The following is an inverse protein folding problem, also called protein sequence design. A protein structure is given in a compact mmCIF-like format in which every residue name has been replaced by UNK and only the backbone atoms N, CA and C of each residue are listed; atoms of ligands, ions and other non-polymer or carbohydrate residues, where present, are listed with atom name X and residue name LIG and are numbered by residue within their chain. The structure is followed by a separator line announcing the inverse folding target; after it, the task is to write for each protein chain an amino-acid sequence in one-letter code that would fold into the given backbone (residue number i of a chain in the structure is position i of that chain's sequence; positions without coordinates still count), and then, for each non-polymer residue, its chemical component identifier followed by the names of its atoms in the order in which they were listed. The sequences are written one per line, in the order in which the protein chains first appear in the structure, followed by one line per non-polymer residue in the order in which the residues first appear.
data_IF_599320088946
#
_entry.id   IF_599320088946
#
_cell.length_a   1.000
_cell.length_b   1.000
_cell.length_c   1.000
_cell.angle_alpha   90.00
_cell.angle_beta   90.00
_cell.angle_gamma   90.00
#
_symmetry.space_group_name_H-M   'P 1'
#
loop_
_entity.id
_entity.type
_entity.pdbx_description
1 polymer ?
#
# COMPACT_ATOMS: atom_id res chain seq x y z
N UNK A 1 38.63 -9.10 -13.86
CA UNK A 1 37.50 -9.42 -14.45
C UNK A 1 36.41 -9.67 -14.18
N UNK A 2 36.26 -11.05 -13.28
CA UNK A 2 35.17 -10.97 -12.58
C UNK A 2 34.26 -9.85 -11.84
N UNK A 3 35.29 -9.24 -10.97
CA UNK A 3 34.62 -7.97 -10.19
C UNK A 3 33.91 -6.85 -10.63
N UNK A 4 34.58 -6.65 -12.06
CA UNK A 4 34.19 -5.46 -13.38
C UNK A 4 32.44 -6.12 -14.42
N UNK A 5 32.72 -7.64 -14.07
CA UNK A 5 31.84 -8.20 -14.98
C UNK A 5 30.46 -8.25 -14.10
N UNK A 6 30.46 -8.28 -12.61
CA UNK A 6 29.82 -8.27 -11.65
C UNK A 6 29.27 -7.39 -11.20
N UNK A 7 29.53 -6.05 -11.27
CA UNK A 7 29.42 -5.06 -11.22
C UNK A 7 28.42 -4.54 -12.48
N UNK A 8 29.25 -4.56 -13.58
CA UNK A 8 28.34 -4.01 -14.76
C UNK A 8 26.73 -5.01 -14.89
N UNK A 9 26.77 -6.31 -14.26
CA UNK A 9 25.55 -7.10 -14.21
C UNK A 9 24.03 -6.33 -13.37
N UNK A 10 24.79 -5.99 -12.04
CA UNK A 10 24.23 -5.58 -11.08
C UNK A 10 23.39 -4.15 -12.00
N UNK A 11 24.37 -2.92 -12.00
CA UNK A 11 24.17 -1.96 -13.06
C UNK A 11 22.66 -1.94 -14.11
N UNK A 12 23.10 -3.55 -14.84
CA UNK A 12 22.03 -3.66 -15.92
C UNK A 12 20.29 -4.00 -15.26
N UNK A 13 20.61 -4.87 -14.06
CA UNK A 13 19.52 -5.31 -12.79
C UNK A 13 18.63 -4.03 -12.70
N UNK A 14 19.36 -3.06 -12.21
CA UNK A 14 19.06 -1.97 -11.71
C UNK A 14 18.67 -1.00 -13.16
N UNK A 15 19.11 -0.86 -13.97
CA UNK A 15 18.16 -0.02 -15.08
C UNK A 15 17.08 -0.58 -15.02
N UNK A 16 17.09 -2.08 -15.31
CA UNK A 16 15.82 -3.22 -15.77
C UNK A 16 15.01 -2.94 -14.69
N UNK A 17 14.88 -2.81 -13.62
CA UNK A 17 14.31 -2.98 -12.52
C UNK A 17 13.45 -1.58 -12.25
N UNK A 18 14.02 -0.19 -12.29
CA UNK A 18 13.52 0.81 -12.76
C UNK A 18 12.52 1.50 -13.51
N UNK A 19 13.55 0.62 -14.99
CA UNK A 19 12.36 0.49 -16.26
C UNK A 19 11.40 0.04 -16.01
N UNK A 20 11.47 -0.92 -15.83
CA UNK A 20 10.58 -2.16 -15.65
C UNK A 20 8.92 -1.31 -14.51
N UNK A 21 9.62 -0.83 -13.37
CA UNK A 21 8.80 -0.35 -12.22
C UNK A 21 8.11 0.86 -13.39
N UNK A 22 8.72 2.27 -13.80
CA UNK A 22 8.03 2.96 -14.81
C UNK A 22 7.36 2.76 -15.55
N UNK A 23 7.55 1.42 -16.59
CA UNK A 23 6.73 1.10 -17.87
C UNK A 23 5.34 0.71 -17.36
N UNK A 24 5.61 -0.29 -16.16
CA UNK A 24 4.25 -1.20 -15.23
C UNK A 24 3.29 0.30 -14.40
N UNK A 25 3.84 1.13 -14.00
CA UNK A 25 2.86 2.15 -13.66
C UNK A 25 1.96 2.98 -15.15
N UNK A 26 2.99 3.05 -16.00
CA UNK A 26 2.24 4.35 -17.14
C UNK A 26 0.96 3.04 -17.77
N UNK A 27 1.54 2.02 -18.00
CA UNK A 27 0.72 1.09 -18.58
C UNK A 27 -0.34 0.86 -17.16
N UNK A 28 -0.28 0.22 -16.28
CA UNK A 28 -1.26 0.54 -15.76
C UNK A 28 -2.44 1.45 -15.83
N UNK A 29 -1.86 2.91 -15.95
CA UNK A 29 -3.16 3.60 -15.99
C UNK A 29 -3.43 3.85 -17.22
N UNK A 30 -2.73 3.46 -18.33
CA UNK A 30 -3.25 3.59 -19.57
C UNK A 30 -4.37 2.35 -20.06
N UNK A 31 -3.72 1.15 -19.22
CA UNK A 31 -5.03 0.15 -18.95
C UNK A 31 -6.79 0.59 -18.94
N UNK A 32 -6.34 1.49 -17.57
CA UNK A 32 -7.94 2.14 -17.34
C UNK A 32 -8.80 2.95 -18.66
N UNK A 33 -7.84 3.44 -19.47
CA UNK A 33 -8.73 4.23 -20.41
C UNK A 33 -8.27 3.98 -21.65
N UNK A 34 -7.93 2.35 -21.71
CA UNK A 34 -7.86 1.74 -23.08
C UNK A 34 -9.50 1.68 -24.20
N UNK A 35 -9.95 1.29 -23.06
CA UNK A 35 -11.72 1.21 -23.10
C UNK A 35 -12.12 2.64 -23.14
N UNK A 36 -12.39 3.59 -24.68
CA UNK A 36 -13.04 4.66 -24.81
C UNK A 36 -14.42 4.61 -24.45
N UNK A 37 -15.28 5.37 -23.23
CA UNK A 37 -16.51 5.42 -23.01
C UNK A 37 -17.12 6.86 -22.81
N UNK A 38 -18.04 6.94 -23.39
CA UNK A 38 -18.57 8.35 -23.52
C UNK A 38 -19.49 8.29 -21.83
N UNK A 39 -19.23 7.27 -20.92
CA UNK A 39 -20.22 7.15 -19.48
C UNK A 39 -19.07 7.67 -18.22
N UNK A 40 -19.57 8.31 -17.45
CA UNK A 40 -18.32 8.50 -16.26
C UNK A 40 -18.15 7.35 -15.34
N UNK A 41 -17.16 7.50 -14.66
CA UNK A 41 -16.07 6.66 -14.10
C UNK A 41 -17.25 5.64 -13.33
N UNK A 42 -18.01 5.95 -12.97
CA UNK A 42 -18.75 5.37 -11.71
C UNK A 42 -19.84 4.48 -12.53
N UNK A 43 -20.02 4.76 -14.05
CA UNK A 43 -20.93 3.81 -14.57
C UNK A 43 -20.88 2.28 -14.64
N UNK A 44 -21.66 1.34 -15.01
CA UNK A 44 -21.76 -0.03 -14.84
C UNK A 44 -20.48 -0.43 -15.72
N UNK A 45 -20.82 0.17 -17.07
CA UNK A 45 -20.09 -0.03 -18.24
C UNK A 45 -18.70 -0.16 -17.96
N UNK A 46 -18.27 1.00 -17.65
CA UNK A 46 -17.23 1.55 -17.25
C UNK A 46 -16.13 1.16 -16.46
N UNK A 47 -16.87 0.44 -15.22
CA UNK A 47 -16.28 -0.13 -14.52
C UNK A 47 -16.12 -1.92 -14.79
N UNK A 48 -17.02 -2.02 -15.57
CA UNK A 48 -16.57 -3.50 -15.88
C UNK A 48 -15.48 -3.95 -17.10
N UNK A 49 -15.28 -2.74 -17.69
CA UNK A 49 -14.34 -2.52 -18.65
C UNK A 49 -12.76 -2.50 -18.14
N UNK A 50 -13.27 -1.35 -17.26
CA UNK A 50 -11.93 -1.21 -16.24
C UNK A 50 -11.67 -2.71 -15.19
N UNK A 51 -12.12 -3.23 -14.59
CA UNK A 51 -11.93 -4.31 -14.53
C UNK A 51 -11.16 -5.44 -15.33
N UNK A 52 -11.90 -5.67 -16.66
CA UNK A 52 -11.27 -6.24 -17.38
C UNK A 52 -9.72 -6.18 -17.42
N UNK A 53 -9.49 -4.79 -17.47
CA UNK A 53 -8.04 -4.16 -17.86
C UNK A 53 -7.08 -4.65 -17.24
N UNK A 54 -7.70 -4.40 -15.34
CA UNK A 54 -6.97 -4.67 -14.53
C UNK A 54 -6.49 -6.07 -14.45
N UNK A 55 -7.49 -6.83 -14.29
CA UNK A 55 -7.61 -8.01 -14.30
C UNK A 55 -6.06 -8.63 -15.75
N UNK A 56 -5.98 -8.57 -16.69
CA UNK A 56 -4.93 -8.58 -17.45
C UNK A 56 -3.86 -7.64 -17.15
N UNK A 57 -3.88 -6.65 -16.64
CA UNK A 57 -2.18 -6.20 -15.78
C UNK A 57 -1.87 -6.71 -14.75
N UNK A 58 -2.65 -7.54 -14.39
CA UNK A 58 -2.62 -8.70 -12.70
C UNK A 58 -1.74 -9.68 -13.27
N UNK A 59 -2.15 -10.03 -14.45
CA UNK A 59 -1.16 -11.65 -15.01
C UNK A 59 -0.04 -10.97 -15.55
N UNK A 60 0.28 -9.57 -16.27
CA UNK A 60 0.77 -9.06 -16.75
C UNK A 60 2.36 -8.81 -15.91
N UNK A 61 1.90 -8.19 -14.84
CA UNK A 61 2.79 -7.78 -13.67
C UNK A 61 3.77 -8.30 -13.01
N UNK A 62 3.51 -9.70 -12.80
CA UNK A 62 4.22 -10.57 -12.18
C UNK A 62 5.53 -11.44 -13.32
N UNK A 63 5.22 -10.82 -14.86
CA UNK A 63 6.13 -11.35 -15.50
C UNK A 63 7.00 -10.44 -15.74
N UNK A 64 7.26 -9.11 -15.59
CA UNK A 64 8.30 -8.31 -15.33
C UNK A 64 9.18 -8.72 -13.73
N UNK A 65 8.41 -9.11 -13.13
CA UNK A 65 9.17 -9.81 -11.81
C UNK A 65 9.56 -11.21 -11.90
N UNK A 66 9.75 -11.94 -12.85
CA UNK A 66 9.92 -12.68 -12.77
C UNK A 66 11.09 -12.82 -14.05
N UNK A 67 11.46 -12.08 -14.85
CA UNK A 67 11.85 -12.15 -15.69
C UNK A 67 13.61 -10.54 -15.53
N UNK A 68 12.80 -9.79 -13.99
CA UNK A 68 14.09 -9.16 -13.66
C UNK A 68 14.74 -9.38 -12.49
N UNK A 69 14.10 -10.47 -12.28
CA UNK A 69 14.55 -11.26 -10.76
C UNK A 69 15.87 -12.03 -11.37
N UNK A 70 17.01 -11.87 -10.00
CA UNK A 70 17.99 -12.61 -10.38
C UNK A 70 17.98 -14.26 -10.14
N UNK A 71 18.63 -14.53 -10.94
CA UNK A 71 18.57 -16.74 -10.97
C UNK A 71 18.84 -17.04 -9.73
N UNK A 72 19.62 -16.32 -9.54
CA UNK A 72 20.58 -16.68 -7.61
C UNK A 72 19.13 -16.84 -6.79
N UNK A 73 18.50 -15.50 -7.21
CA UNK A 73 17.25 -15.35 -6.25
C UNK A 73 15.92 -16.48 -6.53
N UNK A 74 15.97 -16.54 -7.78
CA UNK A 74 15.01 -17.55 -8.50
C UNK A 74 15.00 -19.22 -8.13
N UNK A 75 16.16 -19.41 -7.83
CA UNK A 75 16.79 -20.79 -7.25
C UNK A 75 16.67 -21.28 -6.01
N UNK A 76 16.35 -20.39 -4.87
CA UNK A 76 16.13 -20.09 -3.96
C UNK A 76 15.03 -20.37 -2.84
N UNK A 77 13.95 -19.17 -4.05
CA UNK A 77 12.83 -18.42 -3.62
C UNK A 77 11.94 -18.58 -4.77
N UNK A 78 10.47 -19.47 -4.48
CA UNK A 78 9.53 -19.22 -5.55
C UNK A 78 8.92 -18.02 -6.06
N UNK A 79 8.65 -18.15 -7.06
CA UNK A 79 7.83 -16.41 -7.49
C UNK A 79 6.48 -16.59 -6.41
N UNK A 80 5.89 -17.31 -6.11
CA UNK A 80 4.74 -17.31 -4.93
C UNK A 80 5.13 -16.45 -3.81
N UNK A 81 6.15 -17.17 -2.96
CA UNK A 81 6.64 -16.10 -2.26
C UNK A 81 7.18 -15.03 -2.52
N UNK A 82 7.77 -14.46 -3.20
CA UNK A 82 8.09 -13.45 -4.11
C UNK A 82 7.54 -12.49 -4.07
N UNK A 83 5.82 -13.05 -4.86
CA UNK A 83 4.63 -12.02 -4.42
C UNK A 83 4.17 -12.18 -3.10
N UNK A 84 4.44 -12.59 -2.14
CA UNK A 84 4.16 -12.74 -1.03
C UNK A 84 3.04 -13.95 -0.11
N UNK A 85 2.74 -14.85 -2.06
CA UNK A 85 1.54 -15.52 -1.35
C UNK A 85 2.08 -16.99 -0.72
N UNK A 86 1.81 -16.72 0.51
CA UNK A 86 2.36 -18.14 1.10
C UNK A 86 0.71 -18.13 2.40
N UNK A 87 1.05 -19.80 2.68
CA UNK A 87 -0.10 -19.74 3.77
C UNK A 87 0.06 -20.09 5.21
N UNK A 88 1.02 -20.39 5.44
CA UNK A 88 1.80 -20.05 6.78
C UNK A 88 1.61 -18.56 8.17
N UNK A 89 0.95 -18.40 8.35
CA UNK A 89 0.90 -17.36 8.95
C UNK A 89 -0.23 -15.88 8.40
N UNK A 90 -0.80 -17.02 7.71
CA UNK A 90 -2.06 -16.00 7.09
C UNK A 90 -2.67 -15.66 7.62
N UNK A 91 -3.83 -16.01 8.20
CA UNK A 91 -4.86 -15.28 9.21
C UNK A 91 -3.69 -14.33 10.34
N UNK A 92 -3.01 -14.34 10.42
CA UNK A 92 -2.31 -13.23 11.36
C UNK A 92 -1.58 -12.57 10.47
N UNK A 93 -1.65 -11.97 9.50
CA UNK A 93 -1.28 -11.69 8.10
C UNK A 93 -2.65 -10.60 7.66
N UNK A 94 -3.43 -11.05 7.92
CA UNK A 94 -5.03 -10.92 7.94
C UNK A 94 -5.93 -9.57 9.07
N UNK A 95 -5.37 -10.55 10.32
CA UNK A 95 -6.07 -10.17 11.60
C UNK A 95 -5.00 -8.92 12.33
N UNK A 96 -4.11 -9.15 12.31
CA UNK A 96 -3.19 -7.97 12.78
C UNK A 96 -3.18 -6.64 12.25
N UNK A 97 -2.58 -7.27 10.73
CA UNK A 97 -2.77 -5.42 9.85
C UNK A 97 -4.15 -5.13 10.33
N UNK A 98 -4.92 -5.45 9.99
CA UNK A 98 -6.35 -4.46 10.24
C UNK A 98 -7.09 -4.08 11.43
N UNK A 99 -6.51 -4.96 12.59
CA UNK A 99 -6.53 -4.19 13.92
C UNK A 99 -5.54 -3.19 14.17
N UNK A 100 -4.55 -3.21 13.37
CA UNK A 100 -3.73 -1.93 13.66
C UNK A 100 -3.87 -1.11 12.89
N UNK A 101 -4.45 -1.23 11.77
CA UNK A 101 -5.61 -0.38 10.98
C UNK A 101 -6.37 0.59 11.52
N UNK A 102 -7.49 -0.75 12.63
CA UNK A 102 -8.44 0.04 12.98
C UNK A 102 -8.17 0.92 14.07
N UNK A 103 -6.82 0.40 14.76
CA UNK A 103 -6.30 1.39 15.68
C UNK A 103 -5.86 2.85 15.42
N UNK A 104 -5.92 2.75 14.25
CA UNK A 104 -5.29 4.21 13.48
C UNK A 104 -6.39 5.03 13.71
N UNK A 105 -7.27 4.47 12.82
CA UNK A 105 -8.69 4.82 12.48
C UNK A 105 -9.55 4.85 13.73
N UNK A 106 -8.91 4.64 15.21
CA UNK A 106 -9.78 4.93 16.01
C UNK A 106 -10.65 5.95 16.36
N UNK A 107 -10.52 7.07 15.77
CA UNK A 107 -11.36 8.80 15.84
C UNK A 107 -12.26 8.79 14.88
N UNK A 108 -12.37 8.10 13.64
CA UNK A 108 -13.47 8.17 12.80
C UNK A 108 -14.45 7.12 13.31
N UNK A 109 -13.75 6.06 13.85
CA UNK A 109 -14.74 4.79 13.89
C UNK A 109 -15.28 4.94 15.29
N UNK A 110 -14.73 5.86 16.13
CA UNK A 110 -15.80 6.35 17.27
C UNK A 110 -16.80 7.41 16.91
N UNK A 111 -16.69 8.05 16.17
CA UNK A 111 -17.36 8.90 15.05
C UNK A 111 -18.64 8.30 14.74
N UNK A 112 -18.36 7.44 13.46
CA UNK A 112 -19.39 6.40 13.07
C UNK A 112 -20.13 5.58 14.11
N UNK A 113 -19.53 5.24 14.93
CA UNK A 113 -20.40 4.43 15.92
C UNK A 113 -21.16 5.66 16.49
N UNK A 114 -20.76 7.15 16.72
CA UNK A 114 -22.05 7.76 18.03
C UNK A 114 -22.74 8.13 16.35
N UNK A 115 -22.42 8.26 15.50
CA UNK A 115 -23.51 8.54 14.31
C UNK A 115 -24.65 7.20 14.49
N UNK A 116 -24.21 6.23 15.12
CA UNK A 116 -25.25 5.45 14.60
C UNK A 116 -25.05 4.73 13.58
N UNK A 117 -24.18 4.69 12.96
CA UNK A 117 -23.62 4.05 11.35
C UNK A 117 -23.41 2.57 11.92
N UNK A 118 -22.71 2.17 12.75
CA UNK A 118 -22.49 0.96 13.35
C UNK A 118 -23.52 0.15 13.33
N UNK A 119 -25.08 0.64 13.76
CA UNK A 119 -26.18 -0.19 13.54
C UNK A 119 -26.54 -0.84 12.24
N UNK A 120 -26.19 0.00 11.33
CA UNK A 120 -26.05 -0.42 9.68
C UNK A 120 -24.96 -1.26 9.43
N UNK A 121 -23.59 -1.41 10.21
CA UNK A 121 -22.97 -2.71 9.40
C UNK A 121 -23.34 -3.72 10.78
N UNK A 122 -24.53 -3.98 11.50
CA UNK A 122 -24.91 -5.21 11.98
C UNK A 122 -26.09 -5.60 11.29
N UNK A 123 -26.77 -5.05 10.39
CA UNK A 123 -27.78 -5.42 9.85
C UNK A 123 -27.58 -6.34 8.24
N UNK A 124 -27.29 -7.56 8.07
CA UNK A 124 -27.15 -8.24 6.95
C UNK A 124 -27.42 -7.76 5.83
N UNK A 125 -28.48 -7.32 5.20
CA UNK A 125 -29.16 -6.41 4.37
C UNK A 125 -28.32 -5.61 4.00
N UNK A 126 -27.93 -4.53 4.73
CA UNK A 126 -26.51 -3.49 4.38
C UNK A 126 -25.56 -4.51 3.43
N UNK A 127 -24.66 -4.95 3.67
CA UNK A 127 -23.99 -6.04 3.44
C UNK A 127 -24.18 -6.19 1.98
N UNK A 128 -25.59 -7.23 1.63
CA UNK A 128 -26.10 -7.88 0.22
C UNK A 128 -26.44 -6.82 -0.41
N UNK A 129 -26.93 -5.33 0.24
CA UNK A 129 -26.87 -4.11 -0.59
C UNK A 129 -25.64 -3.70 -1.53
N UNK A 130 -25.19 -3.27 -0.92
CA UNK A 130 -23.52 -3.22 -1.56
C UNK A 130 -22.62 -3.92 -1.79
N UNK A 131 -22.79 -5.23 -1.78
CA UNK A 131 -22.32 -6.46 -2.80
C UNK A 131 -22.76 -6.50 -3.91
N UNK A 132 -24.29 -6.56 -4.19
CA UNK A 132 -24.77 -6.02 -5.53
C UNK A 132 -24.08 -4.96 -6.56
N UNK A 133 -23.47 -3.66 -6.03
CA UNK A 133 -22.94 -2.97 -6.37
C UNK A 133 -21.57 -2.76 -6.85
N UNK A 134 -21.68 -2.84 -8.20
CA UNK A 134 -19.85 -2.51 -8.56
C UNK A 134 -18.90 -1.64 -8.41
N UNK A 135 -19.73 -0.42 -7.61
CA UNK A 135 -18.97 0.44 -7.11
C UNK A 135 -18.13 -0.13 -5.47
N UNK A 136 -18.95 -1.30 -5.06
CA UNK A 136 -18.67 -1.69 -3.38
C UNK A 136 -17.49 -2.45 -4.14
N UNK A 137 -17.72 -3.34 -5.30
CA UNK A 137 -16.49 -4.45 -5.47
C UNK A 137 -15.07 -3.92 -5.76
N UNK A 138 -15.47 -2.41 -6.57
CA UNK A 138 -14.14 -1.39 -7.10
C UNK A 138 -13.50 -1.33 -5.91
N UNK A 139 -13.97 -0.68 -4.69
CA UNK A 139 -13.31 -0.07 -3.95
C UNK A 139 -12.62 -0.61 -2.82
N UNK A 140 -13.37 -1.96 -2.42
CA UNK A 140 -13.13 -2.67 -1.56
C UNK A 140 -12.57 -3.73 -1.76
N UNK A 141 -12.18 -4.33 -3.13
CA UNK A 141 -11.82 -5.55 -3.43
C UNK A 141 -10.99 -5.05 -4.71
N UNK A 142 -11.51 -4.60 -5.76
CA UNK A 142 -10.64 -4.85 -7.23
C UNK A 142 -9.53 -3.76 -7.27
N UNK A 143 -9.78 -2.61 -7.00
CA UNK A 143 -8.71 -1.50 -6.62
C UNK A 143 -7.45 -1.74 -5.84
N UNK A 144 -8.01 -2.13 -4.19
CA UNK A 144 -7.02 -2.75 -3.59
C UNK A 144 -5.90 -3.82 -3.91
N UNK A 145 -6.62 -4.79 -4.79
CA UNK A 145 -5.88 -5.90 -5.09
C UNK A 145 -5.40 -5.48 -5.84
N UNK A 146 -5.49 -5.17 -7.35
CA UNK A 146 -4.78 -4.78 -8.13
C UNK A 146 -3.39 -3.72 -8.29
N UNK A 147 -3.94 -2.56 -7.68
CA UNK A 147 -2.86 -1.45 -6.49
C UNK A 147 -1.66 -2.53 -6.34
N UNK A 148 -1.81 -3.36 -4.68
CA UNK A 148 -1.12 -3.50 -4.02
C UNK A 148 -0.34 -4.85 -4.90
N UNK A 149 -1.01 -5.48 -5.81
CA UNK A 149 -0.10 -6.65 -6.72
C UNK A 149 0.94 -6.11 -7.76
N UNK A 150 0.56 -5.09 -7.99
CA UNK A 150 1.34 -4.52 -9.27
C UNK A 150 2.35 -3.77 -8.51
N UNK A 151 1.97 -2.45 -7.79
CA UNK A 151 2.61 -1.44 -7.05
C UNK A 151 4.06 -1.57 -6.34
N UNK A 152 3.22 -2.90 -5.37
CA UNK A 152 3.46 -3.77 -3.97
C UNK A 152 4.38 -5.29 -4.44
N UNK A 153 3.28 -5.76 -4.69
CA UNK A 153 3.62 -7.48 -4.72
C UNK A 153 4.64 -7.45 -5.71
N UNK A 154 4.80 -7.03 -7.23
CA UNK A 154 5.83 -7.20 -8.37
C UNK A 154 6.85 -6.06 -8.54
N UNK A 155 6.86 -4.62 -8.24
CA UNK A 155 7.91 -3.78 -8.08
C UNK A 155 8.44 -3.79 -6.95
N UNK A 156 8.38 -4.09 -5.69
CA UNK A 156 8.86 -3.68 -4.51
C UNK A 156 10.21 -4.89 -4.80
N UNK A 157 10.02 -6.01 -4.82
CA UNK A 157 10.97 -7.11 -5.19
C UNK A 157 12.03 -6.85 -5.76
N UNK A 158 11.60 -6.08 -7.17
CA UNK A 158 12.21 -5.83 -7.82
C UNK A 158 13.04 -4.73 -7.64
N UNK A 159 12.74 -3.70 -6.87
CA UNK A 159 13.47 -2.54 -6.73
C UNK A 159 14.70 -2.67 -5.49
N UNK A 160 14.28 -3.63 -4.47
CA UNK A 160 15.27 -4.13 -3.38
C UNK A 160 16.29 -5.33 -3.59
N UNK A 161 16.36 -5.34 -5.31
CA UNK A 161 17.66 -5.64 -5.57
C UNK A 161 18.55 -4.59 -5.87
N UNK A 162 17.99 -3.26 -5.83
CA UNK A 162 19.19 -2.40 -6.22
C UNK A 162 19.38 -1.28 -5.36
N UNK A 163 17.99 -1.15 -4.55
CA UNK A 163 18.01 0.00 -3.29
C UNK A 163 18.30 -1.00 -2.27
N UNK A 164 18.40 -0.26 -0.90
CA UNK A 164 18.60 -0.42 0.16
C UNK A 164 16.91 -0.50 0.84
N UNK A 165 16.83 -0.99 1.42
CA UNK A 165 15.19 -1.58 1.76
C UNK A 165 14.73 -0.01 2.09
N UNK A 166 15.53 0.57 2.97
CA UNK A 166 15.08 2.04 3.37
C UNK A 166 14.59 2.95 2.07
N UNK A 167 15.60 2.76 1.67
CA UNK A 167 15.71 3.59 -0.09
C UNK A 167 14.30 3.15 -1.37
N UNK A 168 14.03 1.56 -1.04
CA UNK A 168 13.15 1.25 -1.84
C UNK A 168 11.41 1.46 -1.06
N UNK A 169 11.33 1.32 -0.44
CA UNK A 169 10.50 1.95 0.14
C UNK A 169 9.59 3.48 0.00
N UNK A 170 10.63 4.45 -0.24
CA UNK A 170 10.64 5.93 -0.93
C UNK A 170 10.53 6.16 -2.08
N UNK A 171 11.20 5.09 -3.03
CA UNK A 171 11.35 5.09 -4.26
C UNK A 171 10.02 4.60 -4.76
N UNK A 172 9.83 3.25 -4.20
CA UNK A 172 8.83 2.79 -4.57
C UNK A 172 6.57 3.48 -4.80
N UNK A 173 6.96 4.15 -3.91
CA UNK A 173 5.64 5.14 -3.81
C UNK A 173 5.70 6.08 -4.99
N UNK A 174 6.94 6.77 -5.63
CA UNK A 174 7.26 7.65 -6.30
C UNK A 174 6.50 6.82 -7.68
N UNK A 175 6.77 5.64 -8.53
CA UNK A 175 6.24 4.92 -9.50
C UNK A 175 4.38 5.07 -9.35
N UNK A 176 4.08 4.50 -8.24
CA UNK A 176 2.22 4.89 -8.04
C UNK A 176 2.05 6.60 -8.21
N UNK A 177 2.89 7.15 -7.11
CA UNK A 177 2.91 8.84 -7.54
C UNK A 177 2.40 9.45 -9.18
N UNK A 178 3.40 8.92 -9.57
CA UNK A 178 3.10 9.32 -11.38
C UNK A 178 2.24 8.54 -11.66
N UNK A 179 1.50 7.35 -11.23
CA UNK A 179 0.01 6.76 -12.37
C UNK A 179 -0.97 7.38 -11.75
N UNK A 180 -0.67 8.18 -10.46
CA UNK A 180 -1.77 9.15 -10.65
C UNK A 180 -2.18 10.61 -11.03
N UNK A 181 -0.94 11.23 -11.34
CA UNK A 181 -1.06 12.11 -12.21
C UNK A 181 -2.50 12.42 -13.41
N UNK A 182 -2.34 11.10 -13.81
CA UNK A 182 -3.99 11.32 -14.62
C UNK A 182 -5.37 11.76 -13.82
N UNK A 183 -5.63 12.42 -12.85
CA UNK A 183 -5.96 12.93 -12.04
C UNK A 183 -5.62 14.73 -12.40
N UNK A 184 -4.99 14.66 -12.33
CA UNK A 184 -4.31 16.05 -13.51
C UNK A 184 -5.46 16.61 -14.22
N UNK A 185 -5.21 15.73 -15.43
CA UNK A 185 -5.94 15.82 -16.53
C UNK A 185 -7.52 15.85 -16.76
N UNK A 186 -7.88 14.84 -15.75
CA UNK A 186 -9.55 15.11 -15.14
C UNK A 186 -9.71 16.34 -14.47
N UNK A 187 -9.09 16.66 -13.28
CA UNK A 187 -9.73 17.86 -12.88
C UNK A 187 -9.36 19.08 -13.82
N UNK A 188 -8.02 19.11 -14.90
CA UNK A 188 -8.38 20.51 -15.67
C UNK A 188 -9.20 20.50 -16.70
N UNK A 189 -10.16 19.34 -17.26
CA UNK A 189 -11.04 19.10 -18.02
C UNK A 189 -12.38 19.77 -16.65
N UNK A 190 -12.32 19.24 -16.12
CA UNK A 190 -13.51 20.00 -14.89
C UNK A 190 -13.77 21.45 -14.94
N UNK A 191 -12.74 22.38 -15.14
CA UNK A 191 -12.29 23.79 -14.63
C UNK A 191 -11.72 24.23 -13.94
N UNK A 192 -10.80 23.24 -13.22
CA UNK A 192 -10.03 23.89 -11.79
C UNK A 192 -8.61 24.15 -12.47
N UNK A 193 -8.03 25.06 -11.82
CA UNK A 193 -6.90 25.69 -12.61
C UNK A 193 -5.67 24.96 -12.07
N UNK A 194 -4.67 24.74 -13.10
CA UNK A 194 -3.47 23.99 -13.63
C UNK A 194 -2.92 23.46 -12.18
N UNK A 195 -2.39 24.74 -11.27
CA UNK A 195 -1.29 24.95 -10.10
C UNK A 195 -2.36 24.18 -9.34
N UNK A 196 -4.14 24.70 -8.98
CA UNK A 196 -4.85 23.31 -7.80
C UNK A 196 -4.60 22.17 -8.35
N UNK A 197 -4.91 21.89 -9.46
CA UNK A 197 -5.38 20.99 -10.19
C UNK A 197 -3.46 19.74 -10.02
N UNK A 198 -2.65 20.51 -9.58
CA UNK A 198 -1.71 19.67 -9.59
C UNK A 198 -1.42 19.30 -8.48
N UNK A 199 -1.83 20.69 -7.19
CA UNK A 199 -1.35 20.61 -6.07
C UNK A 199 -2.25 19.90 -5.29
N UNK A 200 -3.45 19.70 -5.45
CA UNK A 200 -4.75 18.60 -5.41
C UNK A 200 -4.61 17.23 -5.51
N UNK A 201 -3.44 17.16 -7.34
CA UNK A 201 -3.47 15.78 -7.42
C UNK A 201 -2.17 15.44 -7.12
N UNK A 202 -1.61 16.00 -6.67
CA UNK A 202 0.23 15.60 -6.28
C UNK A 202 -0.10 15.68 -4.77
N UNK A 203 -0.66 16.39 -4.02
CA UNK A 203 -0.99 16.24 -2.49
C UNK A 203 -2.32 14.93 -2.39
N UNK A 204 -3.11 14.89 -3.22
CA UNK A 204 -3.84 13.41 -2.70
C UNK A 204 -3.17 12.61 -3.15
N UNK A 205 -2.05 12.00 -4.49
CA UNK A 205 -1.97 11.20 -4.47
C UNK A 205 -0.57 10.75 -3.32
N UNK A 206 0.15 11.78 -2.84
CA UNK A 206 1.12 11.94 -1.66
C UNK A 206 0.35 11.37 -0.56
N UNK A 207 -1.05 12.03 -0.24
CA UNK A 207 -1.47 11.42 1.42
C UNK A 207 -2.66 10.32 0.21
N UNK A 208 -2.57 9.56 -0.08
CA UNK A 208 -3.48 8.53 -0.38
C UNK A 208 -1.91 7.44 -0.23
N UNK A 209 -0.72 8.08 -0.40
CA UNK A 209 0.66 7.04 -0.08
C UNK A 209 1.34 7.20 0.96
N UNK A 210 0.98 8.48 1.37
CA UNK A 210 1.95 9.16 2.69
C UNK A 210 0.96 9.55 3.86
N UNK A 211 0.21 9.46 3.76
CA UNK A 211 -1.19 9.93 4.96
C UNK A 211 -1.30 8.93 5.28
N UNK A 212 -0.73 7.82 5.53
CA UNK A 212 -1.86 6.65 6.56
C UNK A 212 -1.54 5.58 5.65
N UNK A 213 -1.75 5.65 4.32
CA UNK A 213 -1.76 4.23 3.50
C UNK A 213 -0.26 3.55 3.20
N UNK A 214 0.96 3.85 3.05
CA UNK A 214 1.91 3.95 2.81
C UNK A 214 2.07 3.50 4.49
N UNK A 215 2.08 4.67 5.29
CA UNK A 215 2.41 4.23 6.60
C UNK A 215 1.60 2.91 7.41
N UNK A 216 0.28 2.96 7.48
CA UNK A 216 -0.02 2.07 7.93
C UNK A 216 0.48 0.23 6.96
N UNK A 217 0.41 -0.15 5.82
CA UNK A 217 0.60 -1.30 5.47
C UNK A 217 2.03 -1.41 5.09
N UNK A 218 3.20 -0.03 5.24
CA UNK A 218 4.52 -0.20 4.96
C UNK A 218 4.62 -0.40 6.47
N UNK A 219 4.32 -0.14 7.68
CA UNK A 219 5.45 -0.09 9.04
C UNK A 219 4.39 -1.61 9.55
N UNK A 220 3.38 -1.98 9.03
CA UNK A 220 2.71 -3.26 9.44
C UNK A 220 3.39 -4.37 9.05
N UNK A 221 4.01 -4.21 7.92
CA UNK A 221 4.91 -5.52 7.34
C UNK A 221 6.47 -4.91 7.55
N UNK A 222 7.27 -4.09 7.51
CA UNK A 222 8.21 -3.53 7.30
C UNK A 222 9.03 -3.27 8.29
N UNK A 223 9.18 -2.39 8.87
CA UNK A 223 10.21 -1.78 9.99
C UNK A 223 9.70 -1.22 11.52
N UNK A 224 10.97 -1.50 12.32
CA UNK A 224 11.39 -0.87 13.61
C UNK A 224 11.99 0.17 13.56
N UNK A 225 12.69 0.68 12.77
CA UNK A 225 13.32 2.32 12.20
C UNK A 225 12.53 3.57 12.44
N UNK A 226 11.82 3.99 11.89
CA UNK A 226 11.56 5.43 11.41
C UNK A 226 11.19 5.96 12.35
N UNK A 227 10.15 5.28 13.67
CA UNK A 227 9.69 6.13 14.96
C UNK A 227 10.80 5.76 15.57
N UNK A 228 11.64 5.30 15.98
CA UNK A 228 12.98 5.03 16.81
C UNK A 228 13.94 6.10 16.67
N UNK A 229 14.02 6.63 14.95
CA UNK A 229 15.11 7.45 15.06
C UNK A 229 14.69 9.12 14.90
N UNK A 230 13.41 9.20 14.67
CA UNK A 230 12.66 10.47 15.07
C UNK A 230 12.48 10.80 16.61
N UNK A 231 12.17 9.84 17.28
CA UNK A 231 11.70 9.85 18.78
C UNK A 231 13.13 9.83 19.41
N UNK A 232 14.09 8.87 19.28
CA UNK A 232 14.82 8.52 19.82
C UNK A 232 16.69 8.86 19.52
N UNK A 233 16.91 10.29 18.85
CA UNK A 233 17.80 10.55 18.48
C UNK A 233 19.09 11.14 19.35
N UNK A 234 19.32 10.65 20.46
CA UNK A 234 19.72 9.99 21.81
C UNK A 234 20.60 9.04 22.70
N UNK A 235 19.67 8.21 22.68
CA UNK A 235 19.98 6.63 23.38
C UNK A 235 21.00 5.48 22.93
N UNK A 236 20.55 4.84 21.98
CA UNK A 236 21.14 3.74 21.68
C UNK A 236 21.90 3.19 20.21
N UNK A 237 23.34 3.46 20.53
CA UNK A 237 23.88 2.51 19.50
C UNK A 237 23.98 0.88 19.73
N UNK A 238 22.98 0.41 18.57
CA UNK A 238 23.60 -0.81 18.47
C UNK A 238 23.35 -0.78 16.67
N UNK A 239 24.12 -1.53 16.40
CA UNK A 239 24.17 -1.80 14.47
C UNK A 239 22.90 -2.65 14.26
N UNK A 240 22.13 -2.75 13.32
CA UNK A 240 21.01 -3.28 12.93
C UNK A 240 20.99 -3.61 11.46
N UNK A 241 20.85 -5.07 11.57
CA UNK A 241 21.22 -6.23 10.57
C UNK A 241 19.94 -6.00 9.85
N UNK A 242 20.45 -6.15 8.54
CA UNK A 242 19.17 -5.50 7.01
C UNK A 242 18.24 -7.09 7.13
N UNK A 243 17.69 -7.89 7.44
CA UNK A 243 17.04 -8.86 7.53
C UNK A 243 15.87 -8.60 7.41
N UNK A 244 14.71 -7.43 7.64
CA UNK A 244 13.71 -6.84 8.10
C UNK A 244 12.71 -6.57 6.48
N UNK A 245 13.08 -7.02 6.04
CA UNK A 245 13.00 -5.88 4.59
C UNK A 245 12.31 -6.81 3.21
N UNK A 246 11.89 -8.02 3.34
CA UNK A 246 11.22 -8.45 1.71
C UNK A 246 9.93 -8.84 2.09
N UNK A 247 9.39 -9.25 1.40
CA UNK A 247 7.31 -8.74 1.49
C UNK A 247 7.48 -10.24 2.26
N UNK A 248 6.07 -9.42 3.03
CA UNK A 248 5.49 -10.60 4.23
C UNK A 248 4.11 -10.62 3.08
N UNK A 249 3.42 -11.38 4.05
CA UNK A 249 1.78 -11.67 3.34
C UNK A 249 1.44 -10.63 2.28
N UNK A 250 0.95 -11.13 0.93
CA UNK A 250 0.29 -10.14 0.17
C UNK A 250 -0.82 -9.51 0.96
N UNK A 251 -2.25 -10.18 1.60
CA UNK A 251 -2.86 -9.87 2.05
C UNK A 251 -2.77 -9.00 3.04
N UNK A 252 -1.66 -9.40 3.81
CA UNK A 252 -1.64 -7.89 4.99
C UNK A 252 -1.76 -6.65 4.43
N UNK A 253 -0.98 -5.90 3.43
CA UNK A 253 -0.95 -4.76 2.60
C UNK A 253 -2.53 -4.88 1.68
N UNK A 254 -2.91 -5.73 1.35
CA UNK A 254 -4.15 -6.15 0.39
C UNK A 254 -5.40 -5.49 1.98
N UNK A 255 -5.73 -6.40 3.03
CA UNK A 255 -6.40 -5.77 3.59
C UNK A 255 -6.57 -4.56 4.10
N UNK A 256 -5.78 -3.80 4.72
CA UNK A 256 -5.27 -2.75 5.46
C UNK A 256 -6.30 -1.65 4.24
N UNK A 257 -5.34 -2.25 3.18
CA UNK A 257 -6.36 -0.80 1.80
C UNK A 257 -7.23 -1.00 1.75
N UNK A 258 -8.34 -2.33 1.33
CA UNK A 258 -9.35 -2.53 1.84
C UNK A 258 -10.30 -1.81 2.74
N UNK A 259 -9.85 -1.83 3.75
CA UNK A 259 -10.09 -1.38 5.13
C UNK A 259 -10.55 -0.35 5.03
N UNK A 260 -8.96 0.73 4.49
CA UNK A 260 -9.45 2.51 4.48
C UNK A 260 -9.92 2.85 3.16
N UNK A 261 -10.23 2.28 2.19
CA UNK A 261 -11.02 2.33 1.03
C UNK A 261 -12.37 2.23 1.67
N UNK A 262 -13.02 1.86 2.44
CA UNK A 262 -14.44 1.62 3.52
C UNK A 262 -14.53 2.74 4.13
N UNK A 263 -13.33 2.84 4.78
CA UNK A 263 -13.46 4.06 5.80
C UNK A 263 -13.24 5.29 5.32
N UNK A 264 -12.70 5.60 4.34
CA UNK A 264 -12.52 6.84 3.34
C UNK A 264 -11.79 7.86 4.85
N UNK A 265 -11.10 8.82 4.00
CA UNK A 265 -10.60 9.90 4.39
C UNK A 265 -11.39 10.57 5.83
N UNK A 266 -10.37 10.82 6.84
CA UNK A 266 -11.57 11.35 8.11
C UNK A 266 -12.14 12.81 8.21
N UNK A 267 -13.15 12.70 7.68
CA UNK A 267 -13.97 13.99 7.40
C UNK A 267 -13.84 14.71 8.93
N UNK A 268 -13.05 16.09 9.07
CA UNK A 268 -12.81 16.57 10.26
C UNK A 268 -13.92 17.75 9.70
N UNK A 269 -14.73 17.94 9.09
CA UNK A 269 -15.75 19.26 8.63
C UNK A 269 -16.68 18.40 9.99
N UNK A 270 -17.06 17.36 9.44
CA UNK A 270 -18.00 16.41 10.82
C UNK A 270 -17.73 16.78 11.74
N UNK A 271 -16.72 16.62 12.75
CA UNK A 271 -16.11 16.80 13.79
C UNK A 271 -16.01 18.85 14.38
N UNK A 272 -16.01 19.50 13.32
CA UNK A 272 -16.32 20.73 13.80
C UNK A 272 -17.55 21.20 13.69
N UNK A 273 -18.51 20.37 12.43
CA UNK A 273 -20.15 21.04 13.21
C UNK A 273 -20.43 20.66 14.55
N UNK A 274 -19.81 20.08 15.46
CA UNK A 274 -20.32 19.83 16.74
C UNK A 274 -20.33 21.15 17.16
N UNK A 275 -21.22 21.39 18.04
CA UNK A 275 -21.60 22.63 18.71
C UNK A 275 -20.58 22.38 20.21
N UNK A 276 -20.53 21.17 20.77
CA UNK A 276 -20.33 21.01 22.03
C UNK A 276 -18.58 21.21 21.85
N UNK A 277 -17.82 22.01 22.64
CA UNK A 277 -16.35 21.86 23.02
C UNK A 277 -15.40 20.63 23.16
N UNK A 278 -16.64 20.13 24.55
CA UNK A 278 -15.77 18.92 24.74
C UNK A 278 -15.98 17.76 24.05
N UNK A 279 -16.76 17.44 23.14
CA UNK A 279 -16.97 16.58 22.61
C UNK A 279 -16.23 16.42 21.23
N UNK A 280 -15.94 18.19 20.36
CA UNK A 280 -15.35 18.24 19.73
C UNK A 280 -13.51 17.61 20.41
N UNK A 281 -12.91 18.50 21.33
CA UNK A 281 -11.80 17.97 21.77
C UNK A 281 -11.72 16.66 22.15
N UNK A 282 -13.02 15.89 22.78
CA UNK A 282 -12.85 13.93 22.72
C UNK A 282 -12.59 13.55 21.59
N UNK A 283 -13.47 14.06 20.08
CA UNK A 283 -13.12 13.33 19.01
C UNK A 283 -11.50 13.34 18.59
N UNK A 284 -11.07 14.83 18.91
CA UNK A 284 -9.48 15.07 18.12
C UNK A 284 -8.51 14.27 19.00
N UNK A 285 -8.86 14.31 20.48
CA UNK A 285 -8.02 13.43 21.31
C UNK A 285 -7.81 11.54 20.88
N UNK A 286 -9.29 11.64 20.50
CA UNK A 286 -9.26 9.95 19.86
C UNK A 286 -8.57 9.48 18.65
N UNK A 287 -8.41 11.17 17.81
CA UNK A 287 -8.02 10.81 16.62
C UNK A 287 -5.92 10.96 16.71
N UNK A 288 -5.62 11.48 17.79
CA UNK A 288 -4.44 11.50 18.62
C UNK A 288 -3.87 9.93 19.04
N UNK A 289 -4.88 10.13 20.15
CA UNK A 289 -4.37 8.64 20.65
C UNK A 289 -4.80 7.09 19.77
N UNK A 290 -5.11 7.20 18.91
CA UNK A 290 -5.12 6.14 17.86
C UNK A 290 -3.71 6.55 17.29
N UNK A 291 -3.17 6.91 16.67
CA UNK A 291 -2.32 7.49 15.91
C UNK A 291 -0.76 7.31 17.35
N UNK A 292 -0.66 7.29 18.33
CA UNK A 292 0.04 7.36 19.31
C UNK A 292 -0.03 5.58 19.30
N UNK A 293 -0.78 5.28 19.67
CA UNK A 293 -1.49 3.95 20.57
C UNK A 293 -0.87 3.08 19.07
N UNK A 294 -0.88 3.24 17.82
CA UNK A 294 -0.29 2.89 16.47
C UNK A 294 0.93 2.50 16.79
N UNK A 295 1.73 3.57 16.67
CA UNK A 295 2.87 4.43 16.63
C UNK A 295 3.65 2.99 17.57
N UNK A 296 3.24 3.01 19.02
CA UNK A 296 3.57 1.95 19.72
C UNK A 296 3.33 0.76 19.82
N UNK A 297 2.18 0.46 18.93
CA UNK A 297 2.01 -1.28 18.86
C UNK A 297 2.34 -1.75 17.71
N UNK A 298 2.86 -0.56 16.28
CA UNK A 298 3.60 -1.10 15.68
C UNK A 298 4.82 -1.76 15.33
N UNK A 299 5.47 -1.82 16.45
CA UNK A 299 6.70 -2.81 16.58
C UNK A 299 6.25 -4.39 16.99
N UNK A 300 5.63 -4.56 18.27
CA UNK A 300 5.01 -5.80 19.16
C UNK A 300 4.26 -6.45 18.04
N UNK A 301 3.56 -5.56 17.20
CA UNK A 301 2.79 -6.35 16.08
C UNK A 301 2.86 -7.03 14.51
N UNK A 302 3.89 -6.17 14.43
CA UNK A 302 4.73 -6.48 13.36
C UNK A 302 5.78 -7.15 13.23
N UNK A 303 5.83 -7.94 14.33
CA UNK A 303 7.23 -9.11 14.54
C UNK A 303 6.90 -10.32 13.61
N UNK A 304 7.60 -10.43 12.95
CA UNK A 304 8.03 -11.02 11.91
C UNK A 304 7.61 -12.89 12.37
N UNK A 305 7.87 -13.09 13.15
CA UNK A 305 7.86 -14.31 14.18
C UNK A 305 5.80 -14.57 13.81
N UNK A 306 5.11 -13.92 14.44
CA UNK A 306 3.80 -13.65 14.10
C UNK A 306 3.58 -14.45 12.50
N UNK A 307 4.62 -14.46 11.62
CA UNK A 307 3.78 -14.40 10.43
C UNK A 307 4.81 -15.72 9.91
N UNK A 308 5.57 -16.12 10.70
CA UNK A 308 6.25 -17.54 10.03
C UNK A 308 7.32 -17.11 8.64
N UNK A 309 7.66 -15.75 8.80
CA UNK A 309 8.52 -15.40 7.99
C UNK A 309 10.23 -15.78 8.41
N UNK A 310 10.48 -17.04 7.18
CA UNK A 310 11.56 -17.54 7.37
C UNK A 310 12.64 -17.21 6.05
N UNK A 311 12.09 -17.39 4.91
CA UNK A 311 12.78 -16.91 4.12
C UNK A 311 13.94 -16.03 3.82
N UNK A 312 14.15 -14.53 4.67
CA UNK A 312 14.63 -13.61 4.35
C UNK A 312 15.55 -13.25 5.78
N UNK A 313 15.27 -14.08 6.65
CA UNK A 313 15.77 -13.96 7.91
C UNK A 313 17.24 -14.31 8.27
N UNK A 314 17.87 -15.26 7.45
CA UNK A 314 19.19 -15.73 7.26
C UNK A 314 19.82 -14.86 6.74
N UNK A 315 21.09 -14.36 7.02
CA UNK A 315 21.90 -13.52 7.05
C UNK A 315 22.41 -13.94 5.27
N UNK A 316 22.66 -14.79 5.35
CA UNK A 316 22.91 -15.30 3.56
C UNK A 316 21.84 -14.92 2.86
N UNK A 317 20.74 -14.51 2.72
CA UNK A 317 20.22 -14.16 1.52
C UNK A 317 20.26 -12.75 1.09
N UNK A 318 20.51 -11.73 2.27
CA UNK A 318 20.87 -10.19 1.79
C UNK A 318 22.07 -10.23 0.97
N UNK A 319 23.21 -11.00 1.23
CA UNK A 319 24.52 -11.29 -0.12
C UNK A 319 24.32 -12.13 -1.06
N UNK A 320 23.05 -12.60 -1.00
CA UNK A 320 22.53 -12.73 -2.66
C UNK A 320 22.11 -11.72 -3.77
N UNK A 321 21.59 -10.72 -2.88
CA UNK A 321 20.42 -9.26 -3.51
C UNK A 321 21.54 -8.77 -3.62
N UNK A 322 22.62 -8.30 -2.46
CA UNK A 322 23.57 -7.06 -2.65
C UNK A 322 24.95 -7.69 -3.10
#
# INVERSE_FOLDING_TARGET
METQELNNNNQYRCIYAILSCLFLSITYVASLYVWSSPHTREHSSTIKKRFFSVFIMALISPVFLYFGMSNKVLEKVTIWELLGLKWSGLLQAIFIPLILTMILFLGPLCLQGLNGQWKLYFEPMYWIGNARTLIWWRNLVVAPLSEEWTFRACMLPLLLQCFSPTAAIFICPLFFGVAHFHHVVERTKVGMELKSAVILSSTLSICIYHDIWSVCSFFICQNRFIIYSFIRTKFFNKSFTVSTFFPGHFVAPFAAHSFCNHMGFPDLTEVLAYNNFLKRAGFFSLFVIGLVAWCFLLTPLTNPTWFNNNLFWDKNFLQLIT
#
